data_IF_292040070794
#
_entry.id   IF_292040070794
#
_cell.length_a   1.000
_cell.length_b   1.000
_cell.length_c   1.000
_cell.angle_alpha   90.00
_cell.angle_beta   90.00
_cell.angle_gamma   90.00
#
_symmetry.space_group_name_H-M   'P 1'
#
loop_
_entity.id
_entity.type
_entity.pdbx_description
1 polymer ?
#
# COMPACT_ATOMS: atom_id res chain seq x y z
N UNK A 1 -23.97 -27.46 8.86
CA UNK A 1 -23.27 -26.10 8.35
C UNK A 1 -22.49 -26.35 7.14
N UNK A 2 -22.17 -26.47 5.93
CA UNK A 2 -21.58 -26.20 5.18
C UNK A 2 -20.25 -25.63 4.90
N UNK A 3 -19.27 -25.79 4.85
CA UNK A 3 -18.01 -24.80 5.15
C UNK A 3 -18.22 -23.70 3.39
N UNK A 4 -18.25 -22.46 3.88
CA UNK A 4 -17.78 -21.85 2.07
C UNK A 4 -16.81 -22.22 2.06
N UNK A 5 -16.42 -21.99 0.17
CA UNK A 5 -15.29 -22.34 -0.20
C UNK A 5 -14.92 -20.66 -0.63
N UNK A 6 -14.28 -20.05 -0.23
CA UNK A 6 -13.56 -18.76 -0.08
C UNK A 6 -13.06 -18.62 -1.43
N UNK A 7 -12.14 -19.85 -1.73
CA UNK A 7 -11.41 -19.62 -3.02
C UNK A 7 -12.34 -19.72 -4.40
N UNK A 8 -13.47 -20.34 -4.43
CA UNK A 8 -14.04 -20.46 -5.09
C UNK A 8 -15.14 -19.19 -5.69
N UNK A 9 -15.56 -18.05 -4.84
CA UNK A 9 -16.05 -17.17 -5.16
C UNK A 9 -14.50 -15.44 -5.35
N UNK A 10 -13.31 -16.58 -5.41
CA UNK A 10 -12.24 -15.54 -6.10
C UNK A 10 -11.72 -15.55 -7.69
N UNK A 11 -11.73 -14.53 -8.09
CA UNK A 11 -11.49 -14.64 -9.49
C UNK A 11 -10.52 -15.09 -9.92
N UNK A 12 -9.83 -15.95 -11.03
CA UNK A 12 -8.95 -16.95 -11.48
C UNK A 12 -7.87 -15.30 -11.30
N UNK A 13 -6.88 -16.23 -10.94
CA UNK A 13 -5.76 -15.45 -10.33
C UNK A 13 -4.21 -14.63 -11.81
N UNK A 14 -4.50 -13.51 -11.92
CA UNK A 14 -4.65 -12.98 -13.36
C UNK A 14 -2.98 -13.41 -14.14
N UNK A 15 -2.56 -13.87 -13.01
CA UNK A 15 -0.94 -14.50 -14.24
C UNK A 15 -1.63 -16.21 -14.36
N UNK A 16 -2.42 -16.45 -13.80
CA UNK A 16 -2.42 -18.31 -14.95
C UNK A 16 -3.56 -17.69 -15.59
N UNK A 17 -3.85 -16.86 -15.86
CA UNK A 17 -4.37 -17.26 -17.20
C UNK A 17 -3.31 -16.52 -18.64
N UNK A 18 -1.99 -15.88 -18.56
CA UNK A 18 -1.11 -15.95 -19.17
C UNK A 18 -0.28 -17.13 -19.71
N UNK A 19 -0.39 -18.27 -18.56
CA UNK A 19 0.93 -19.28 -18.45
C UNK A 19 0.91 -19.89 -19.64
N UNK A 20 -0.06 -20.01 -20.37
CA UNK A 20 -0.01 -21.12 -21.73
C UNK A 20 1.11 -19.82 -23.00
N UNK A 21 0.50 -18.78 -22.98
CA UNK A 21 0.77 -18.19 -23.90
C UNK A 21 2.76 -17.75 -23.25
N UNK A 22 2.45 -17.81 -21.68
CA UNK A 22 4.25 -17.28 -21.37
C UNK A 22 4.90 -18.62 -21.83
N UNK A 23 4.65 -20.22 -21.64
CA UNK A 23 5.22 -21.09 -22.22
C UNK A 23 5.15 -20.86 -24.09
N UNK A 24 4.67 -20.79 -24.26
CA UNK A 24 4.45 -20.52 -25.86
C UNK A 24 5.94 -19.35 -26.30
N UNK A 25 5.87 -18.55 -25.49
CA UNK A 25 7.21 -17.43 -25.70
C UNK A 25 8.48 -18.12 -25.11
N UNK A 26 8.21 -18.45 -24.03
CA UNK A 26 9.87 -19.48 -23.73
C UNK A 26 10.28 -20.20 -24.45
N UNK A 27 9.45 -20.76 -25.40
CA UNK A 27 10.29 -21.70 -26.62
C UNK A 27 10.71 -21.34 -27.20
N UNK A 28 10.76 -19.94 -27.42
CA UNK A 28 11.47 -19.18 -28.63
C UNK A 28 12.48 -19.36 -28.67
N UNK A 29 13.39 -19.60 -29.80
CA UNK A 29 15.06 -19.62 -29.34
C UNK A 29 16.09 -18.55 -29.10
N UNK A 30 15.20 -17.38 -29.35
CA UNK A 30 15.90 -16.12 -28.20
C UNK A 30 15.42 -15.77 -26.70
N UNK A 31 14.45 -16.57 -26.45
CA UNK A 31 13.84 -16.35 -25.44
C UNK A 31 12.92 -15.48 -25.19
N UNK A 32 12.39 -15.24 -23.74
CA UNK A 32 11.19 -13.93 -23.39
C UNK A 32 11.80 -12.93 -23.18
N UNK A 33 11.75 -11.80 -23.89
CA UNK A 33 11.29 -10.35 -22.92
C UNK A 33 9.50 -10.38 -21.93
N UNK A 34 9.87 -10.47 -20.83
CA UNK A 34 9.09 -10.91 -19.91
C UNK A 34 8.14 -9.58 -19.22
N UNK A 35 7.18 -8.51 -19.93
CA UNK A 35 6.55 -7.44 -19.61
C UNK A 35 4.68 -7.78 -18.80
N UNK A 36 5.29 -9.00 -18.86
CA UNK A 36 3.93 -9.03 -17.89
C UNK A 36 3.47 -8.72 -16.70
N UNK A 37 4.67 -8.49 -15.82
CA UNK A 37 4.59 -7.94 -14.42
C UNK A 37 5.61 -6.92 -14.24
N UNK A 38 5.24 -5.83 -13.64
CA UNK A 38 5.43 -4.59 -12.99
C UNK A 38 6.70 -5.10 -11.67
N UNK A 39 7.51 -5.93 -12.07
CA UNK A 39 8.10 -6.64 -10.90
C UNK A 39 9.95 -5.51 -11.41
N UNK A 40 10.59 -4.84 -10.13
CA UNK A 40 11.81 -4.14 -10.02
C UNK A 40 12.88 -5.61 -10.53
N UNK A 41 13.86 -4.70 -11.65
CA UNK A 41 14.64 -5.33 -12.63
C UNK A 41 16.14 -4.99 -11.54
N UNK A 42 16.00 -3.40 -11.17
CA UNK A 42 17.51 -3.44 -10.68
C UNK A 42 17.69 -3.82 -9.03
N UNK A 43 18.81 -4.12 -8.98
CA UNK A 43 18.95 -4.92 -7.33
C UNK A 43 18.66 -3.78 -6.19
N UNK A 44 18.63 -4.10 -4.80
CA UNK A 44 18.00 -4.05 -4.26
C UNK A 44 19.31 -2.69 -3.55
N UNK A 45 18.88 -1.80 -2.91
CA UNK A 45 20.24 -0.80 -2.27
C UNK A 45 21.16 -1.40 -1.49
N UNK A 46 22.42 -1.15 -1.72
CA UNK A 46 23.87 -1.97 -1.29
C UNK A 46 23.18 -1.34 0.75
N UNK A 47 22.58 -0.64 0.86
CA UNK A 47 22.42 0.17 2.20
C UNK A 47 21.47 -1.00 2.80
N UNK A 48 20.46 -1.24 2.53
CA UNK A 48 19.62 -1.97 2.92
C UNK A 48 19.84 -3.54 2.64
N UNK A 49 20.44 -4.04 1.98
CA UNK A 49 21.01 -5.28 1.75
C UNK A 49 22.24 -5.33 3.23
N UNK A 50 23.16 -4.49 3.24
CA UNK A 50 23.91 -4.53 4.24
C UNK A 50 23.64 -4.32 5.66
N UNK A 51 22.56 -3.63 5.77
CA UNK A 51 21.63 -3.65 7.41
C UNK A 51 20.85 -4.70 7.07
N UNK A 52 20.16 -5.58 6.17
CA UNK A 52 20.07 -7.08 6.72
C UNK A 52 20.87 -7.94 6.82
N UNK A 53 22.21 -8.31 6.63
CA UNK A 53 22.66 -8.88 6.57
C UNK A 53 23.68 -8.55 8.00
N UNK A 54 23.51 -7.51 8.88
CA UNK A 54 23.65 -7.23 9.89
C UNK A 54 22.82 -7.58 10.90
N UNK A 55 21.76 -7.62 10.60
CA UNK A 55 20.70 -8.01 11.49
C UNK A 55 20.47 -9.63 11.39
N UNK A 56 21.13 -10.34 10.91
CA UNK A 56 21.10 -11.78 10.31
C UNK A 56 20.94 -12.60 11.80
N UNK A 57 21.35 -12.13 12.75
CA UNK A 57 21.17 -12.92 14.29
C UNK A 57 19.65 -12.34 15.20
N UNK A 58 18.56 -12.82 14.42
CA UNK A 58 17.18 -12.77 14.48
C UNK A 58 16.40 -13.60 15.10
N UNK A 59 17.15 -13.97 16.24
CA UNK A 59 16.70 -15.29 17.14
C UNK A 59 14.97 -14.97 18.13
N UNK A 60 15.46 -13.51 18.43
CA UNK A 60 13.74 -13.36 19.07
C UNK A 60 12.48 -12.66 17.90
N UNK A 61 11.34 -13.10 18.24
CA UNK A 61 10.39 -12.44 17.91
C UNK A 61 10.35 -11.02 17.79
N UNK A 62 10.00 -10.59 16.50
CA UNK A 62 10.05 -8.99 15.90
C UNK A 62 8.79 -8.45 16.73
N UNK A 63 8.58 -7.30 16.98
CA UNK A 63 7.31 -6.41 17.26
C UNK A 63 6.68 -5.94 15.92
N UNK A 64 5.13 -6.12 16.18
CA UNK A 64 4.24 -5.97 15.18
C UNK A 64 4.40 -4.65 15.07
N UNK A 65 4.50 -4.04 15.98
CA UNK A 65 4.50 -2.01 15.67
C UNK A 65 6.11 -1.89 15.13
N UNK A 66 6.99 -2.88 14.93
CA UNK A 66 8.23 -2.42 14.46
C UNK A 66 9.20 -1.67 15.61
N UNK A 67 10.25 -0.65 15.27
CA UNK A 67 11.44 -0.55 15.79
C UNK A 67 10.68 1.01 16.10
N UNK A 68 10.87 1.62 17.50
CA UNK A 68 10.78 2.97 17.75
C UNK A 68 11.81 3.74 16.24
N UNK A 69 13.00 3.08 15.87
CA UNK A 69 13.89 3.54 15.10
C UNK A 69 13.06 3.79 13.48
N UNK A 70 12.50 2.42 13.18
CA UNK A 70 11.80 2.33 12.20
C UNK A 70 10.56 3.30 11.64
N UNK A 71 9.64 3.67 13.11
CA UNK A 71 8.62 4.59 13.22
C UNK A 71 8.74 6.19 12.89
N UNK A 72 9.64 6.23 13.45
CA UNK A 72 10.37 8.00 13.39
C UNK A 72 10.99 8.31 11.77
N UNK A 73 11.86 6.55 11.83
CA UNK A 73 12.22 7.26 10.26
C UNK A 73 10.87 7.19 9.46
N UNK A 74 9.70 6.60 9.27
CA UNK A 74 8.96 6.63 8.65
C UNK A 74 8.10 7.84 8.58
N UNK A 75 7.66 8.80 10.05
CA UNK A 75 7.58 9.54 10.63
C UNK A 75 7.90 11.16 9.70
N UNK A 76 9.32 10.86 9.59
CA UNK A 76 10.64 12.04 9.06
C UNK A 76 10.29 11.50 7.56
N UNK A 77 9.97 10.40 6.56
CA UNK A 77 9.63 10.09 5.70
C UNK A 77 8.54 11.25 5.25
N UNK A 78 7.46 11.25 6.20
CA UNK A 78 6.03 11.47 5.52
C UNK A 78 6.08 13.03 5.26
N UNK A 79 6.52 13.74 6.72
CA UNK A 79 6.98 15.11 6.78
C UNK A 79 7.94 15.37 5.73
N UNK A 80 8.98 14.72 5.41
CA UNK A 80 9.80 15.64 4.64
C UNK A 80 9.33 15.26 2.79
N UNK A 81 8.55 14.01 2.78
CA UNK A 81 8.83 14.26 1.36
C UNK A 81 7.13 14.48 0.76
N UNK A 82 6.10 14.19 1.81
CA UNK A 82 4.73 14.18 1.86
C UNK A 82 3.75 15.07 2.22
N UNK A 83 4.52 16.49 2.79
CA UNK A 83 4.19 17.34 3.40
C UNK A 83 3.52 16.68 4.68
N UNK A 84 3.22 15.91 5.16
CA UNK A 84 2.16 14.91 6.31
C UNK A 84 2.50 16.00 7.84
N UNK A 85 1.20 16.55 8.64
CA UNK A 85 1.14 16.92 9.59
C UNK A 85 2.10 16.77 10.65
N UNK A 86 2.82 17.85 11.48
CA UNK A 86 3.60 17.89 12.57
C UNK A 86 2.53 17.30 14.00
N UNK A 87 1.67 16.73 13.98
CA UNK A 87 0.35 15.88 14.51
C UNK A 87 0.71 14.60 14.41
N UNK A 88 1.23 14.10 13.56
CA UNK A 88 1.49 12.83 13.73
C UNK A 88 2.63 12.13 14.73
N UNK A 89 2.19 11.26 15.23
CA UNK A 89 3.54 10.58 16.21
C UNK A 89 3.24 9.05 15.83
N UNK A 90 4.20 8.14 16.87
CA UNK A 90 4.53 7.15 16.38
C UNK A 90 3.05 5.97 16.48
N UNK A 91 2.15 6.42 17.51
CA UNK A 91 0.57 5.39 17.15
C UNK A 91 0.22 5.88 15.67
N UNK A 92 0.40 7.01 14.54
CA UNK A 92 0.21 7.37 13.69
C UNK A 92 0.44 6.16 12.08
N UNK A 93 1.65 5.51 13.29
CA UNK A 93 1.89 4.08 11.85
C UNK A 93 1.97 2.75 12.34
N UNK A 94 1.74 2.17 11.23
CA UNK A 94 1.57 0.55 11.05
C UNK A 94 2.89 0.02 9.77
N UNK A 95 3.76 -0.12 10.36
CA UNK A 95 4.16 -1.74 9.56
C UNK A 95 3.67 -2.38 9.52
N UNK A 96 3.54 -3.10 7.67
CA UNK A 96 3.37 -3.97 7.11
C UNK A 96 3.89 -4.94 6.27
N UNK A 97 3.59 -6.19 5.96
CA UNK A 97 4.24 -7.18 5.54
C UNK A 97 3.96 -7.18 3.82
N UNK A 98 4.14 -5.90 3.29
CA UNK A 98 3.77 -5.30 1.82
C UNK A 98 2.67 -4.92 1.64
N UNK A 99 2.18 -3.68 1.10
CA UNK A 99 0.71 -3.21 0.63
C UNK A 99 -0.02 -4.25 0.27
N UNK A 100 0.29 -5.08 -0.31
CA UNK A 100 -0.55 -5.96 -0.99
C UNK A 100 -1.20 -6.65 0.29
N UNK A 101 -0.80 -7.31 0.91
CA UNK A 101 -1.35 -8.05 2.31
C UNK A 101 -2.28 -6.84 3.13
N UNK A 102 -1.79 -5.37 2.80
CA UNK A 102 -2.95 -4.76 4.14
C UNK A 102 -4.35 -4.94 2.68
N UNK A 103 -3.91 -4.70 1.48
CA UNK A 103 -4.91 -4.12 0.86
C UNK A 103 -6.41 -5.38 0.67
N UNK A 104 -5.70 -6.38 0.96
CA UNK A 104 -6.64 -7.54 0.85
C UNK A 104 -7.12 -8.35 2.56
N UNK A 105 -6.29 -7.68 3.28
CA UNK A 105 -6.87 -7.86 4.47
C UNK A 105 -7.47 -6.84 5.55
N UNK A 106 -7.63 -5.31 4.89
CA UNK A 106 -8.11 -4.19 5.68
C UNK A 106 -9.62 -4.21 5.56
N UNK A 107 -10.21 -4.79 5.02
CA UNK A 107 -11.57 -4.54 4.69
C UNK A 107 -12.23 -5.37 6.11
N UNK A 108 -11.25 -6.96 6.21
CA UNK A 108 -11.61 -7.72 7.56
C UNK A 108 -10.95 -7.06 8.58
N UNK A 109 -10.14 -6.51 8.43
CA UNK A 109 -9.51 -5.93 9.96
C UNK A 109 -10.05 -4.69 10.60
N UNK A 110 -10.64 -3.99 9.71
CA UNK A 110 -11.63 -3.10 10.04
C UNK A 110 -13.42 -3.85 10.49
N UNK A 111 -13.31 -4.95 10.48
CA UNK A 111 -14.69 -5.77 10.63
C UNK A 111 -16.22 -5.38 9.69
N UNK A 112 -15.28 -5.21 8.70
CA UNK A 112 -16.20 -4.95 7.39
C UNK A 112 -16.99 -6.34 6.83
N UNK A 113 -17.71 -6.19 6.54
CA UNK A 113 -18.82 -7.59 6.21
C UNK A 113 -20.07 -7.56 5.01
N UNK A 114 -20.84 -8.29 4.94
CA UNK A 114 -21.98 -8.28 3.79
C UNK A 114 -22.91 -7.36 3.79
N UNK A 115 -23.34 -6.29 4.43
CA UNK A 115 -23.41 -5.14 5.04
C UNK A 115 -22.98 -3.95 4.18
N UNK A 116 -21.52 -4.03 4.43
CA UNK A 116 -20.46 -3.12 4.19
C UNK A 116 -20.30 -3.26 2.93
N UNK A 117 -20.11 -1.45 2.24
CA UNK A 117 -19.96 -1.29 1.24
C UNK A 117 -18.47 -0.85 0.62
N UNK A 118 -18.12 -1.12 -0.20
CA UNK A 118 -16.40 -0.50 -0.28
C UNK A 118 -16.11 0.26 -1.85
N UNK A 119 -15.89 1.20 -1.59
CA UNK A 119 -15.71 2.12 -2.86
C UNK A 119 -14.46 1.65 -3.45
N UNK A 120 -14.03 1.44 -4.97
CA UNK A 120 -12.86 0.84 -5.74
C UNK A 120 -12.74 1.76 -7.02
N UNK A 121 -11.40 1.82 -7.05
CA UNK A 121 -11.17 2.71 -8.41
C UNK A 121 -11.55 1.65 -9.81
N UNK A 122 -12.51 2.71 -10.84
CA UNK A 122 -13.28 1.46 -11.67
C UNK A 122 -12.13 0.17 -12.53
N UNK A 123 -10.75 1.26 -12.76
CA UNK A 123 -10.12 0.20 -13.57
C UNK A 123 -8.58 0.19 -12.21
N UNK A 124 -8.47 -0.76 -11.63
CA UNK A 124 -7.75 -0.42 -10.50
C UNK A 124 -7.21 -1.75 -10.48
N UNK A 125 -6.08 -2.06 -9.50
CA UNK A 125 -5.58 -3.14 -8.86
C UNK A 125 -6.15 -3.88 -8.81
N UNK A 126 -6.03 -5.68 -9.11
CA UNK A 126 -7.07 -6.53 -8.77
C UNK A 126 -7.51 -6.58 -7.57
N UNK A 127 -6.28 -6.83 -6.25
CA UNK A 127 -6.62 -6.99 -5.06
C UNK A 127 -7.46 -6.04 -3.81
N UNK A 128 -7.77 -4.78 -4.40
CA UNK A 128 -8.85 -4.19 -3.99
C UNK A 128 -10.17 -4.94 -3.86
N UNK A 129 -10.48 -5.06 -5.03
CA UNK A 129 -11.71 -5.92 -4.99
C UNK A 129 -11.66 -7.66 -4.32
N UNK A 130 -10.58 -8.60 -4.16
CA UNK A 130 -9.95 -9.50 -4.07
C UNK A 130 -10.39 -9.07 -2.46
N UNK A 131 -10.14 -8.28 -1.93
CA UNK A 131 -10.18 -7.74 -0.05
C UNK A 131 -11.64 -7.87 0.18
N UNK A 132 -12.34 -6.76 -0.22
CA UNK A 132 -14.10 -6.68 -0.49
C UNK A 132 -14.31 -8.11 -0.78
N UNK A 133 -14.18 -8.84 -1.57
CA UNK A 133 -14.54 -10.44 -1.56
C UNK A 133 -14.65 -11.12 -0.58
N UNK A 134 -13.56 -11.20 0.21
CA UNK A 134 -13.17 -12.11 0.87
C UNK A 134 -14.05 -11.70 2.46
N UNK A 135 -13.57 -10.48 2.62
CA UNK A 135 -14.93 -9.70 3.51
C UNK A 135 -16.57 -9.98 3.52
N UNK A 136 -16.40 -10.49 2.47
CA UNK A 136 -17.95 -10.55 1.67
C UNK A 136 -19.04 -9.30 1.30
N UNK A 137 -18.25 -7.91 1.80
CA UNK A 137 -18.61 -6.57 1.27
C UNK A 137 -19.19 -6.28 -0.06
N UNK A 138 -20.35 -5.18 -0.33
CA UNK A 138 -20.64 -4.86 -1.33
C UNK A 138 -19.51 -4.04 -2.26
N UNK A 139 -19.21 -4.01 -3.60
CA UNK A 139 -18.40 -3.26 -4.10
C UNK A 139 -18.91 -2.24 -5.42
N UNK A 140 -18.16 -0.70 -4.82
CA UNK A 140 -18.35 0.10 -5.79
C UNK A 140 -17.30 0.63 -6.58
N UNK A 141 -18.14 0.10 -8.04
CA UNK A 141 -16.65 0.81 -9.14
C UNK A 141 -16.30 2.02 -9.49
N UNK A 142 -16.30 2.74 -9.20
CA UNK A 142 -15.51 4.20 -9.95
C UNK A 142 -15.02 4.98 -9.92
N UNK A 143 -14.77 5.83 -10.72
CA UNK A 143 -13.30 6.37 -11.00
C UNK A 143 -13.42 8.15 -9.73
N UNK A 144 -14.18 8.72 -9.86
CA UNK A 144 -14.98 10.25 -9.29
C UNK A 144 -15.98 9.73 -8.26
N UNK A 145 -15.43 10.65 -7.52
CA UNK A 145 -16.21 10.70 -5.90
C UNK A 145 -17.51 11.32 -6.15
N UNK A 146 -18.56 12.06 -7.03
CA UNK A 146 -19.59 12.55 -7.52
C UNK A 146 -20.60 11.08 -8.10
N UNK A 147 -19.98 10.30 -8.59
CA UNK A 147 -20.10 8.75 -8.88
C UNK A 147 -20.80 8.12 -7.77
N UNK A 148 -20.39 8.38 -6.67
CA UNK A 148 -20.82 7.37 -5.35
C UNK A 148 -22.29 7.84 -4.92
N UNK A 149 -23.23 7.09 -5.46
CA UNK A 149 -24.72 7.28 -4.80
C UNK A 149 -24.76 6.74 -3.78
N UNK A 150 -24.09 5.92 -2.55
CA UNK A 150 -24.00 5.10 -1.54
C UNK A 150 -23.41 5.73 -0.53
N UNK A 151 -23.50 5.29 0.39
CA UNK A 151 -22.73 5.92 1.80
C UNK A 151 -21.71 4.46 2.28
N UNK A 152 -20.18 4.89 1.32
CA UNK A 152 -19.27 3.77 1.78
C UNK A 152 -18.79 3.57 3.56
N UNK A 153 -18.12 2.39 3.46
CA UNK A 153 -17.42 2.20 5.14
C UNK A 153 -15.91 2.03 4.59
N UNK A 154 -15.43 2.16 3.39
CA UNK A 154 -14.12 2.16 3.27
C UNK A 154 -14.12 2.61 1.45
N UNK A 155 -12.93 3.42 1.70
CA UNK A 155 -12.75 4.10 0.15
C UNK A 155 -11.22 3.85 -0.08
N UNK A 156 -11.09 2.76 -1.02
CA UNK A 156 -9.78 3.03 -1.91
C UNK A 156 -9.31 4.05 -3.23
N UNK A 157 -8.60 4.69 -3.19
CA UNK A 157 -8.11 5.17 -3.90
C UNK A 157 -6.30 5.12 -4.13
N UNK A 158 -6.02 4.75 -5.39
CA UNK A 158 -4.69 5.06 -5.19
C UNK A 158 -4.42 5.82 -6.59
N UNK A 159 -2.97 6.72 -6.15
CA UNK A 159 -2.58 7.67 -6.89
C UNK A 159 -0.43 7.82 -6.74
N UNK A 160 -0.05 7.33 -7.35
CA UNK A 160 -0.31 7.34 -9.39
C UNK A 160 -1.08 5.79 -9.46
N UNK A 161 -1.99 6.23 -10.22
CA UNK A 161 -2.70 4.84 -10.26
C UNK A 161 -2.35 3.19 -10.72
N UNK A 162 -2.46 2.24 -10.47
CA UNK A 162 -1.83 0.91 -11.31
C UNK A 162 -3.35 0.57 -12.06
N UNK A 163 -3.62 0.14 -12.99
CA UNK A 163 -2.57 0.16 -14.34
C UNK A 163 -2.52 1.42 -15.59
N UNK A 164 -3.84 2.47 -14.94
CA UNK A 164 -3.44 3.69 -15.44
C UNK A 164 -2.84 4.74 -15.59
N UNK A 165 -1.51 4.52 -14.59
CA UNK A 165 -0.62 6.04 -14.23
C UNK A 165 -1.22 7.04 -14.28
N UNK A 166 -2.55 7.35 -13.88
CA UNK A 166 -3.06 8.49 -13.55
C UNK A 166 -2.59 9.14 -12.11
N UNK A 167 -2.68 9.94 -12.09
CA UNK A 167 -2.24 10.76 -10.82
C UNK A 167 -2.83 11.76 -10.27
N UNK A 168 -3.82 11.57 -9.06
CA UNK A 168 -4.92 12.97 -8.84
C UNK A 168 -4.06 14.06 -8.49
N UNK A 169 -5.12 14.96 -8.75
CA UNK A 169 -4.26 16.39 -7.93
C UNK A 169 -4.91 16.98 -6.88
N UNK A 170 -3.97 18.15 -6.55
CA UNK A 170 -4.39 18.63 -4.79
C UNK A 170 -6.04 18.63 -4.95
N UNK A 171 -7.04 18.92 -5.81
CA UNK A 171 -8.00 19.04 -5.68
C UNK A 171 -9.12 18.18 -5.80
N UNK A 172 -8.46 17.19 -7.14
CA UNK A 172 -9.20 15.85 -6.70
C UNK A 172 -9.31 15.01 -5.70
N UNK A 173 -8.07 15.42 -4.98
CA UNK A 173 -7.91 14.12 -3.66
C UNK A 173 -8.40 14.89 -2.46
N UNK A 174 -8.58 16.32 -2.73
CA UNK A 174 -9.43 16.75 -1.54
C UNK A 174 -11.12 16.65 -1.48
N UNK A 175 -11.43 16.26 -2.95
CA UNK A 175 -12.90 15.31 -3.44
C UNK A 175 -12.81 14.17 -2.45
N UNK A 176 -12.11 13.62 -2.44
CA UNK A 176 -11.87 12.11 -2.06
C UNK A 176 -12.24 12.46 -0.45
N UNK A 177 -11.17 12.89 0.51
CA UNK A 177 -11.16 13.47 1.17
C UNK A 177 -12.50 14.17 2.14
N UNK A 178 -13.29 14.78 1.30
CA UNK A 178 -14.64 15.82 1.82
C UNK A 178 -15.55 14.42 1.55
N UNK A 179 -15.85 13.32 0.73
CA UNK A 179 -16.74 12.47 0.16
C UNK A 179 -16.59 11.47 1.91
N UNK A 180 -15.01 11.06 1.82
CA UNK A 180 -14.98 9.91 3.21
C UNK A 180 -15.58 10.84 4.36
N UNK A 181 -15.11 11.90 4.40
CA UNK A 181 -15.96 12.72 5.97
C UNK A 181 -17.44 12.97 5.77
N UNK A 182 -17.68 13.40 4.84
CA UNK A 182 -19.33 13.19 4.98
C UNK A 182 -19.99 12.16 5.22
N UNK A 183 -19.27 11.10 4.94
CA UNK A 183 -19.86 9.55 5.00
C UNK A 183 -19.55 8.98 5.79
N UNK A 184 -18.73 9.05 6.98
CA UNK A 184 -17.90 8.59 7.99
C UNK A 184 -17.15 7.89 7.52
N UNK A 185 -16.69 7.30 6.34
CA UNK A 185 -15.98 6.02 5.57
C UNK A 185 -14.84 6.57 6.27
N UNK A 186 -13.61 4.96 6.35
CA UNK A 186 -12.39 5.25 6.00
C UNK A 186 -11.88 5.30 4.37
N UNK A 187 -10.93 5.96 4.48
CA UNK A 187 -10.42 6.43 3.02
C UNK A 187 -8.70 6.30 3.21
N UNK A 188 -8.79 5.08 2.46
CA UNK A 188 -7.28 4.34 2.52
C UNK A 188 -6.43 4.65 0.68
N UNK A 189 -5.93 5.66 1.00
CA UNK A 189 -4.78 5.85 -0.80
C UNK A 189 -3.44 4.59 -0.35
N UNK A 190 -3.42 3.92 -1.76
CA UNK A 190 -2.29 3.26 -2.06
C UNK A 190 -1.14 4.25 -2.96
N UNK A 191 -0.29 4.93 -2.27
CA UNK A 191 0.33 5.84 -3.05
C UNK A 191 1.96 4.85 -2.74
N UNK A 192 1.47 3.85 -3.60
CA UNK A 192 3.17 2.98 -3.06
C UNK A 192 4.12 3.34 -4.81
N UNK A 193 3.39 4.28 -6.06
CA UNK A 193 4.03 5.19 -6.36
C UNK A 193 4.45 6.39 -7.21
N UNK A 194 4.03 7.33 -5.61
CA UNK A 194 4.24 8.11 -5.51
C UNK A 194 5.07 8.98 -5.70
N UNK A 195 6.85 8.06 -5.03
CA UNK A 195 8.08 8.97 -5.83
C UNK A 195 8.08 9.37 -7.40
N UNK A 196 7.38 8.46 -7.98
CA UNK A 196 7.65 7.55 -9.66
C UNK A 196 6.50 8.61 -10.64
N UNK A 197 6.55 10.28 -10.70
CA UNK A 197 5.51 11.01 -11.20
C UNK A 197 6.46 11.56 -12.05
N UNK A 198 6.37 11.59 -13.32
CA UNK A 198 6.83 12.43 -14.74
C UNK A 198 6.53 13.54 -14.90
N UNK A 199 5.08 13.48 -14.78
CA UNK A 199 4.53 15.17 -14.96
C UNK A 199 3.69 15.46 -13.95
N UNK A 200 3.60 16.55 -13.12
CA UNK A 200 2.63 17.29 -12.43
C UNK A 200 3.18 16.59 -11.09
N UNK A 201 2.31 16.70 -9.63
CA UNK A 201 2.77 16.53 -8.46
C UNK A 201 2.21 15.38 -7.70
N UNK A 202 3.04 14.51 -7.29
CA UNK A 202 2.45 13.56 -6.61
C UNK A 202 1.88 14.12 -5.26
N UNK A 203 0.62 14.16 -4.23
CA UNK A 203 0.20 14.43 -3.85
C UNK A 203 -0.39 13.55 -2.83
N UNK A 204 -0.16 13.61 -1.42
CA UNK A 204 -0.46 12.16 -0.56
C UNK A 204 -2.10 12.68 -0.06
N UNK A 205 -3.15 11.82 0.26
CA UNK A 205 -3.34 12.05 1.57
C UNK A 205 -3.69 12.72 2.66
N UNK A 206 -2.20 12.40 3.23
CA UNK A 206 -1.97 12.99 4.65
C UNK A 206 -1.25 14.53 4.01
N UNK A 207 -1.23 15.07 2.98
CA UNK A 207 -0.29 16.23 2.88
C UNK A 207 -1.35 17.40 3.47
N UNK A 208 -0.77 18.47 4.49
CA UNK A 208 -1.68 19.59 4.95
C UNK A 208 -2.82 20.04 4.05
N UNK A 209 -2.12 20.41 2.90
CA UNK A 209 -3.04 20.94 2.01
C UNK A 209 -4.56 20.43 1.57
N UNK A 210 -4.39 18.99 1.46
CA UNK A 210 -5.76 18.36 1.76
C UNK A 210 -6.29 17.85 2.21
N UNK A 211 -5.75 17.70 3.52
CA UNK A 211 -6.18 17.47 4.79
C UNK A 211 -6.72 18.69 5.89
N UNK A 212 -6.17 19.52 5.73
CA UNK A 212 -6.02 20.96 6.76
C UNK A 212 -5.81 20.31 8.18
N UNK A 213 -4.87 19.41 7.98
CA UNK A 213 -4.35 19.03 9.07
C UNK A 213 -5.21 18.06 9.96
N UNK A 214 -6.43 17.70 9.50
CA UNK A 214 -7.06 16.37 10.14
C UNK A 214 -7.03 15.55 9.23
N UNK A 215 -6.66 14.57 10.49
CA UNK A 215 -6.03 13.01 9.30
C UNK A 215 -7.05 12.30 9.89
N UNK A 216 -8.13 12.29 10.47
CA UNK A 216 -9.36 11.14 11.01
C UNK A 216 -10.07 10.80 9.92
N UNK A 217 -10.05 9.35 10.08
CA UNK A 217 -10.47 8.38 9.18
C UNK A 217 -9.05 7.93 7.86
N UNK A 218 -8.16 8.57 7.26
CA UNK A 218 -7.27 8.63 6.30
C UNK A 218 -6.09 7.82 6.99
N UNK A 219 -5.60 6.98 5.95
CA UNK A 219 -4.66 6.53 5.95
C UNK A 219 -4.05 6.04 4.59
N UNK A 220 -2.74 6.87 4.22
CA UNK A 220 -2.09 6.15 3.24
C UNK A 220 -1.37 5.39 3.48
N UNK A 221 -1.19 4.79 2.48
CA UNK A 221 -0.53 3.08 2.23
C UNK A 221 0.86 3.35 1.23
N UNK A 222 2.30 2.75 1.62
CA UNK A 222 3.47 3.16 1.22
C UNK A 222 4.10 1.82 1.14
N UNK A 223 5.14 1.82 0.17
CA UNK A 223 5.25 0.04 0.01
C UNK A 223 7.08 0.57 -0.51
N UNK A 224 7.97 -0.16 0.64
CA UNK A 224 9.53 -0.54 -0.04
C UNK A 224 9.59 -1.83 -1.49
N UNK A 225 8.57 -2.16 -1.80
CA UNK A 225 8.63 -2.41 -3.30
C UNK A 225 9.28 -2.14 -4.34
N UNK A 226 8.71 -0.88 -4.91
CA UNK A 226 8.84 -0.10 -5.86
C UNK A 226 9.91 0.83 -5.77
N UNK A 227 9.61 1.74 -4.54
CA UNK A 227 10.17 2.84 -4.20
C UNK A 227 12.19 2.34 -4.07
N UNK A 228 12.33 1.18 -3.35
CA UNK A 228 13.50 0.89 -2.91
C UNK A 228 13.74 -0.68 -3.75
N UNK A 229 13.47 -1.29 -4.44
CA UNK A 229 13.16 -2.36 -5.28
C UNK A 229 13.74 -3.51 -4.71
N UNK A 230 12.98 -3.45 -3.01
CA UNK A 230 12.48 -4.13 -2.68
C UNK A 230 10.75 -5.27 -2.06
N UNK A 231 10.68 -5.86 -3.68
CA UNK A 231 9.70 -6.67 -3.48
C UNK A 231 9.30 -7.89 -3.18
N UNK A 232 10.61 -8.33 -2.62
CA UNK A 232 10.99 -9.74 -2.25
C UNK A 232 11.04 -9.57 -0.08
N UNK A 233 11.00 -8.35 -0.08
CA UNK A 233 11.79 -8.52 1.22
C UNK A 233 9.85 -8.11 2.13
N UNK A 234 8.86 -8.08 1.42
CA UNK A 234 7.70 -7.53 1.74
C UNK A 234 7.53 -7.16 2.60
N UNK A 235 7.91 -5.69 2.49
CA UNK A 235 8.11 -4.82 3.32
C UNK A 235 7.06 -3.33 2.73
N UNK A 236 6.60 -3.23 3.40
CA UNK A 236 5.47 -1.39 3.59
C UNK A 236 5.08 -0.93 4.85
N UNK A 237 4.56 0.61 4.81
CA UNK A 237 3.70 0.67 6.38
C UNK A 237 2.37 1.72 5.50
N UNK A 238 1.61 1.89 6.29
CA UNK A 238 0.59 2.53 6.43
C UNK A 238 1.00 3.68 7.33
N UNK A 239 0.32 4.99 7.38
CA UNK A 239 0.38 6.06 8.09
C UNK A 239 -1.49 6.68 7.90
N UNK A 240 -1.71 7.62 9.18
CA UNK A 240 -2.65 8.31 9.10
C UNK A 240 -3.43 8.34 10.46
N UNK A 241 -4.68 8.17 10.59
CA UNK A 241 -5.61 8.20 11.88
C UNK A 241 -5.14 7.41 12.68
N UNK A 242 -4.57 8.10 14.01
CA UNK A 242 -3.88 7.25 15.38
C UNK A 242 -4.89 6.24 15.82
N UNK A 243 -5.91 6.68 15.80
CA UNK A 243 -7.39 5.70 16.39
C UNK A 243 -7.28 3.98 15.55
N UNK A 244 -7.20 4.68 13.73
CA UNK A 244 -7.59 3.48 13.10
C UNK A 244 -6.24 2.63 13.10
N UNK A 245 -5.17 3.09 13.23
CA UNK A 245 -3.89 2.65 13.33
C UNK A 245 -3.54 1.63 14.36
N UNK A 246 -4.07 2.10 15.58
CA UNK A 246 -3.82 1.29 17.37
C UNK A 246 -5.05 0.38 16.69
N UNK A 247 -6.17 0.38 16.31
CA UNK A 247 -7.07 -0.80 16.21
C UNK A 247 -6.66 -1.83 14.93
N UNK A 248 -6.14 -1.29 14.33
CA UNK A 248 -5.02 -2.57 13.54
C UNK A 248 -4.17 -3.12 13.62
N UNK A 249 -3.46 -2.41 14.13
CA UNK A 249 -2.23 -2.84 15.25
C UNK A 249 -2.84 -4.10 16.24
N UNK A 250 -3.85 -3.40 17.25
CA UNK A 250 -4.46 -5.31 18.02
C UNK A 250 -4.65 -6.17 17.22
N UNK A 251 -5.07 -5.83 16.24
CA UNK A 251 -5.96 -7.07 15.24
C UNK A 251 -4.54 -7.79 14.59
N UNK A 252 -3.54 -6.68 14.23
CA UNK A 252 -2.60 -7.83 13.51
C UNK A 252 -1.27 -8.18 14.44
N UNK A 253 -1.41 -8.05 15.79
CA UNK A 253 -1.07 -8.30 16.88
C UNK A 253 -1.43 -10.00 17.14
N UNK A 254 -2.69 -9.92 17.33
CA UNK A 254 -3.38 -11.47 17.34
C UNK A 254 -3.16 -11.98 16.68
N UNK A 255 -3.09 -11.84 15.20
CA UNK A 255 -2.77 -12.20 14.00
C UNK A 255 -1.17 -13.07 13.29
N UNK A 256 -0.59 -12.48 14.30
CA UNK A 256 0.79 -12.57 14.10
C UNK A 256 1.66 -11.66 12.62
N UNK A 257 0.62 -10.66 12.31
CA UNK A 257 1.40 -9.92 11.23
C UNK A 257 2.60 -8.90 11.72
N UNK A 258 3.48 -9.70 11.39
CA UNK A 258 4.77 -9.03 11.77
C UNK A 258 6.13 -8.89 10.66
N UNK A 259 6.76 -7.76 10.23
CA UNK A 259 7.99 -7.76 9.54
C UNK A 259 9.02 -8.63 10.67
N UNK A 260 9.49 -9.35 9.76
CA UNK A 260 11.16 -10.10 9.83
C UNK A 260 12.09 -9.00 10.11
N UNK A 261 12.46 -9.26 11.55
CA UNK A 261 13.57 -8.63 12.44
C UNK A 261 15.08 -7.44 11.33
N UNK A 262 15.43 -8.61 10.75
CA UNK A 262 16.31 -8.11 9.94
C UNK A 262 15.30 -7.13 8.28
N UNK A 263 14.38 -7.48 7.77
CA UNK A 263 14.03 -6.84 6.98
C UNK A 263 13.57 -5.37 7.55
N UNK A 264 13.35 -5.05 9.03
CA UNK A 264 12.85 -4.19 9.49
C UNK A 264 14.13 -2.87 9.10
N UNK A 265 15.45 -3.44 9.58
CA UNK A 265 16.82 -3.05 9.34
C UNK A 265 17.08 -2.51 8.27
N UNK A 266 16.20 -3.46 6.83
CA UNK A 266 16.49 -3.06 5.72
C UNK A 266 15.97 -1.17 5.32
N UNK A 267 14.73 -1.36 5.83
CA UNK A 267 13.91 -0.72 5.35
C UNK A 267 14.12 0.59 6.50
N UNK A 268 14.53 0.68 7.71
CA UNK A 268 15.02 1.95 8.12
C UNK A 268 16.63 2.36 7.45
N UNK A 269 17.48 1.70 6.80
CA UNK A 269 18.45 1.73 6.32
C UNK A 269 18.00 2.51 4.80
N UNK A 270 16.93 2.01 4.28
CA UNK A 270 16.56 2.53 2.71
C UNK A 270 15.59 3.98 2.99
N UNK A 271 15.22 3.88 4.20
CA UNK A 271 14.08 5.09 4.43
C UNK A 271 14.77 6.09 4.88
N UNK A 272 16.17 6.10 5.25
CA UNK A 272 17.23 7.09 5.62
C UNK A 272 17.92 7.58 4.71
N UNK A 273 18.29 6.97 3.27
CA UNK A 273 18.50 6.98 2.23
C UNK A 273 17.74 7.31 1.20
N UNK A 274 18.06 8.45 0.31
CA UNK A 274 17.50 8.92 -0.83
C UNK A 274 17.82 9.11 -2.06
N UNK A 275 18.91 8.44 -1.75
CA UNK A 275 20.13 8.59 -3.26
C UNK A 275 19.85 7.80 -4.00
N UNK A 276 19.50 6.53 -3.18
CA UNK A 276 19.04 5.27 -4.37
C UNK A 276 17.81 6.06 -5.41
N UNK A 277 16.84 6.11 -4.62
CA UNK A 277 15.29 6.53 -5.36
C UNK A 277 15.59 7.57 -6.33
N UNK A 278 16.33 8.36 -6.05
CA UNK A 278 16.45 9.52 -6.76
C UNK A 278 17.52 8.96 -8.06
N UNK A 279 18.19 8.08 -7.93
CA UNK A 279 18.91 7.65 -8.99
C UNK A 279 18.13 6.44 -9.75
N UNK A 280 17.15 6.09 -9.26
CA UNK A 280 16.23 4.80 -9.47
C UNK A 280 15.10 6.00 -10.53
N UNK A 281 14.75 6.52 -9.81
CA UNK A 281 13.70 7.40 -10.91
C UNK A 281 14.29 8.25 -12.05
N UNK A 282 15.84 7.98 -12.12
CA UNK A 282 16.60 8.61 -13.56
C UNK A 282 16.63 7.78 -14.63
N UNK A 283 16.88 6.32 -13.60
CA UNK A 283 16.69 5.15 -15.03
C UNK A 283 15.25 4.69 -15.30
N UNK A 284 14.47 5.31 -14.82
CA UNK A 284 12.95 5.17 -15.20
C UNK A 284 12.27 6.46 -16.02
N UNK A 285 12.76 6.74 -16.45
CA UNK A 285 12.64 8.21 -16.82
C UNK A 285 13.94 7.91 -18.47
#
# INVERSE_FOLDING_TARGET
MSRRNVSASLPTFPWDTIAEARRKAQSHPDGIVDVSMGTPVDPTPGVAIAALTAAGDAHGYPQVWGTPALRAGILDHMKQVWGAPASLDEVSVLPVIGTKELVASLPGQLGLGPDSTIVIPACAYPTYRVGAQLAGAKIVAVNEPDEVDVAPDLIWINSPANPSGRVLDLDEMKAWVDLARSTGAVLASDECYGEFVWEGESVSVLDERVNSGDVTGLLACLSMSKRSNMAGYRAGFAVGDAELTSELLAVRKHSGLMIPAPVVAAMQAALADRSHVLEQVKRYR
#
